data_IF_455390445893
#
_entry.id   IF_455390445893
#
_cell.length_a   1.000
_cell.length_b   1.000
_cell.length_c   1.000
_cell.angle_alpha   90.00
_cell.angle_beta   90.00
_cell.angle_gamma   90.00
#
_symmetry.space_group_name_H-M   'P 1'
#
loop_
_entity.id
_entity.type
_entity.pdbx_description
1 polymer ?
#
# COMPACT_ATOMS: atom_id res chain seq x y z
N UNK A 1 65.36 30.75 -34.59
CA UNK A 1 64.25 29.67 -34.24
C UNK A 1 64.26 29.45 -32.41
N UNK A 2 64.94 30.50 -31.62
CA UNK A 2 64.88 30.12 -30.62
C UNK A 2 63.24 30.98 -29.84
N UNK A 3 63.07 31.88 -30.17
CA UNK A 3 62.02 32.71 -29.91
C UNK A 3 60.54 31.55 -30.51
N UNK A 4 60.75 31.23 -31.39
CA UNK A 4 59.42 30.07 -31.76
C UNK A 4 58.79 29.09 -30.93
N UNK A 5 60.09 28.65 -29.97
CA UNK A 5 60.30 27.32 -29.16
C UNK A 5 59.22 28.19 -27.73
N UNK A 6 59.57 29.94 -27.64
CA UNK A 6 59.18 30.18 -26.25
C UNK A 6 57.56 30.18 -26.23
N UNK A 7 57.21 30.66 -27.08
CA UNK A 7 55.90 31.25 -27.46
C UNK A 7 54.85 29.73 -27.68
N UNK A 8 55.54 28.70 -28.15
CA UNK A 8 54.70 27.20 -27.81
C UNK A 8 54.71 26.45 -26.11
N UNK A 9 55.75 27.12 -25.75
CA UNK A 9 55.70 26.83 -24.57
C UNK A 9 54.97 27.36 -23.64
N UNK A 10 54.48 28.71 -23.67
CA UNK A 10 53.68 29.69 -22.86
C UNK A 10 51.69 29.19 -23.06
N UNK A 11 51.60 28.41 -24.50
CA UNK A 11 50.41 28.16 -24.63
C UNK A 11 49.95 26.85 -23.78
N UNK A 12 51.04 26.29 -23.65
CA UNK A 12 50.93 24.63 -22.67
C UNK A 12 50.45 24.99 -21.29
N UNK A 13 50.58 26.17 -20.77
CA UNK A 13 50.69 26.50 -19.31
C UNK A 13 49.44 26.84 -19.26
N UNK A 14 48.64 27.48 -19.87
CA UNK A 14 47.44 28.39 -20.12
C UNK A 14 46.26 27.14 -20.10
N UNK A 15 46.37 26.20 -20.39
CA UNK A 15 45.88 24.49 -20.10
C UNK A 15 45.81 24.59 -18.49
N UNK A 16 45.24 24.71 -18.10
CA UNK A 16 45.05 24.35 -16.70
C UNK A 16 44.17 22.97 -16.41
N UNK A 17 44.56 22.15 -15.33
CA UNK A 17 43.57 20.96 -15.52
C UNK A 17 42.46 21.13 -14.85
N UNK A 18 41.73 20.27 -15.77
CA UNK A 18 39.77 20.64 -16.21
C UNK A 18 39.59 20.02 -14.22
N UNK A 19 40.55 19.53 -13.61
CA UNK A 19 39.94 18.85 -12.02
C UNK A 19 39.74 19.77 -11.28
N UNK A 20 39.39 21.44 -11.55
CA UNK A 20 38.76 22.60 -11.11
C UNK A 20 37.48 22.96 -11.52
N UNK A 21 37.01 22.21 -12.59
CA UNK A 21 35.40 22.00 -12.93
C UNK A 21 35.07 21.78 -11.28
N UNK A 22 33.77 22.24 -10.81
CA UNK A 22 32.76 22.86 -9.65
C UNK A 22 32.47 21.36 -10.19
N UNK A 23 33.02 20.31 -9.03
CA UNK A 23 32.72 19.29 -8.10
C UNK A 23 31.54 19.65 -7.98
N UNK A 24 30.29 19.09 -8.77
CA UNK A 24 28.88 18.97 -8.04
C UNK A 24 29.06 18.29 -7.02
N UNK A 25 28.60 19.16 -5.66
CA UNK A 25 28.31 18.51 -4.28
C UNK A 25 27.84 17.00 -4.11
N UNK A 26 28.70 15.62 -4.47
CA UNK A 26 29.01 14.53 -4.65
C UNK A 26 27.75 14.44 -3.29
N UNK A 27 26.44 14.46 -3.62
CA UNK A 27 24.88 14.17 -2.89
C UNK A 27 24.75 12.61 -2.56
N UNK A 28 24.94 12.12 -1.38
CA UNK A 28 24.96 10.58 -1.69
C UNK A 28 23.61 10.36 -1.42
N UNK A 29 22.56 11.03 -1.31
CA UNK A 29 21.07 11.19 -1.08
C UNK A 29 20.05 11.65 -2.59
N UNK A 30 21.31 11.48 -4.08
CA UNK A 30 20.62 11.83 -5.03
C UNK A 30 19.98 10.69 -6.04
N UNK A 31 20.87 9.01 -5.51
CA UNK A 31 20.17 8.33 -5.90
C UNK A 31 18.71 7.71 -5.27
N UNK A 32 18.71 8.08 -4.19
CA UNK A 32 17.19 7.80 -3.55
C UNK A 32 16.73 8.67 -3.53
N UNK A 33 16.80 9.47 -3.74
CA UNK A 33 15.75 10.97 -4.26
C UNK A 33 15.09 10.47 -5.92
N UNK A 34 15.96 10.10 -6.36
CA UNK A 34 15.22 9.92 -7.76
C UNK A 34 15.31 8.03 -7.85
N UNK A 35 15.55 7.07 -6.72
CA UNK A 35 15.27 5.78 -6.65
C UNK A 35 13.93 5.18 -6.08
N UNK A 36 13.63 6.34 -5.06
CA UNK A 36 12.40 6.58 -4.28
C UNK A 36 11.74 7.20 -5.27
N UNK A 37 11.70 6.92 -6.22
CA UNK A 37 10.11 7.67 -7.14
C UNK A 37 8.85 7.46 -7.35
N UNK A 38 8.45 8.07 -7.43
CA UNK A 38 6.67 7.68 -7.86
C UNK A 38 6.67 6.26 -7.99
N UNK A 39 7.41 6.08 -8.99
CA UNK A 39 7.26 5.00 -9.86
C UNK A 39 7.24 3.62 -8.93
N UNK A 40 8.50 3.62 -8.07
CA UNK A 40 8.85 2.55 -7.09
C UNK A 40 7.64 2.46 -6.05
N UNK A 41 7.48 3.69 -5.59
CA UNK A 41 6.25 3.55 -4.50
C UNK A 41 4.60 3.26 -5.07
N UNK A 42 4.63 3.76 -6.04
CA UNK A 42 3.34 3.25 -6.89
C UNK A 42 3.69 2.04 -7.38
N UNK A 43 4.62 1.25 -7.63
CA UNK A 43 4.73 -0.39 -7.88
C UNK A 43 4.39 -1.17 -6.26
N UNK A 44 4.90 -0.09 -5.35
CA UNK A 44 4.71 -1.32 -3.68
C UNK A 44 3.36 -0.98 -3.38
N UNK A 45 2.81 -0.30 -3.99
CA UNK A 45 1.46 0.37 -3.37
C UNK A 45 0.33 -0.34 -3.92
N UNK A 46 0.78 -0.50 -5.60
CA UNK A 46 -0.43 -1.61 -6.22
C UNK A 46 0.04 -2.83 -5.89
N UNK A 47 1.46 -3.23 -5.28
CA UNK A 47 1.45 -5.07 -5.07
C UNK A 47 1.09 -5.12 -3.71
N UNK A 48 0.67 -3.88 -2.66
CA UNK A 48 0.17 -3.99 -1.52
C UNK A 48 -1.49 -4.31 -1.62
N UNK A 49 -1.92 -3.33 -2.31
CA UNK A 49 -3.44 -3.54 -2.78
C UNK A 49 -3.41 -4.77 -3.48
N UNK A 50 -2.84 -5.19 -4.37
CA UNK A 50 -3.00 -6.69 -5.15
C UNK A 50 -3.25 -7.65 -3.65
N UNK A 51 -2.33 -8.03 -3.47
CA UNK A 51 -1.80 -8.83 -2.07
C UNK A 51 -3.25 -8.80 -0.84
N UNK A 52 -3.47 -7.28 -0.89
CA UNK A 52 -4.75 -7.35 0.38
C UNK A 52 -5.72 -7.80 -0.18
N UNK A 53 -6.45 -7.31 -1.50
CA UNK A 53 -7.27 -7.60 -2.71
C UNK A 53 -7.71 -9.23 -2.41
N UNK A 54 -6.39 -10.06 -2.57
CA UNK A 54 -6.40 -11.86 -2.15
C UNK A 54 -6.79 -12.04 -1.15
N UNK A 55 -6.65 -10.99 0.30
CA UNK A 55 -7.26 -11.54 1.47
C UNK A 55 -8.35 -10.96 1.73
N UNK A 56 -8.56 -10.19 1.49
CA UNK A 56 -9.87 -9.49 2.10
C UNK A 56 -11.40 -9.32 0.88
N UNK A 57 -12.20 -9.76 0.93
CA UNK A 57 -13.17 -9.35 0.64
C UNK A 57 -14.43 -8.26 1.47
N UNK A 58 -15.25 -7.64 0.67
CA UNK A 58 -16.21 -6.89 1.97
C UNK A 58 -17.54 -6.56 0.91
N UNK A 59 -18.50 -6.66 1.36
CA UNK A 59 -19.65 -7.15 0.48
C UNK A 59 -21.24 -6.23 1.51
N UNK A 60 -21.22 -5.39 0.78
CA UNK A 60 -22.67 -4.13 1.21
C UNK A 60 -23.66 -4.36 0.83
N UNK A 61 -24.93 -4.85 1.35
CA UNK A 61 -25.96 -4.07 1.16
C UNK A 61 -26.62 -3.58 1.54
N UNK A 62 -27.44 -2.58 1.20
CA UNK A 62 -28.13 -1.59 1.53
C UNK A 62 -29.73 -1.92 0.86
N UNK A 63 -31.07 -2.43 1.61
CA UNK A 63 -32.14 -2.39 1.06
C UNK A 63 -32.74 -1.25 0.72
N UNK A 64 -33.59 -0.91 -0.42
CA UNK A 64 -34.20 0.07 -0.64
C UNK A 64 -35.39 0.18 -0.17
N UNK A 65 -34.61 1.79 0.42
CA UNK A 65 -36.13 2.29 1.03
C UNK A 65 -37.30 2.59 0.94
N UNK A 66 -38.25 1.79 1.55
CA UNK A 66 -39.88 0.95 0.93
C UNK A 66 -40.61 2.29 0.80
N UNK A 67 -40.21 3.35 1.18
CA UNK A 67 -41.21 4.77 0.88
C UNK A 67 -41.42 5.52 2.73
N UNK A 68 -41.12 4.19 3.45
CA UNK A 68 -41.92 4.66 4.94
C UNK A 68 -40.55 4.87 5.68
N UNK A 69 -38.87 5.43 5.34
CA UNK A 69 -38.09 5.52 6.10
C UNK A 69 -37.09 4.71 6.92
N UNK A 70 -37.96 3.25 6.49
CA UNK A 70 -36.90 1.75 7.05
C UNK A 70 -35.93 1.85 6.18
N UNK A 71 -34.59 1.23 7.00
CA UNK A 71 -33.66 1.46 6.31
C UNK A 71 -32.83 0.20 6.86
N UNK A 72 -33.06 -0.88 6.21
CA UNK A 72 -32.12 -2.31 6.51
C UNK A 72 -30.67 -2.36 5.39
N UNK A 73 -29.81 -2.63 6.64
CA UNK A 73 -28.24 -2.82 5.73
C UNK A 73 -27.37 -3.97 6.15
N UNK A 74 -26.99 -5.01 5.51
CA UNK A 74 -25.81 -6.03 5.64
C UNK A 74 -24.39 -5.22 5.35
N UNK A 75 -23.48 -5.79 6.04
CA UNK A 75 -22.52 -5.57 5.85
C UNK A 75 -21.92 -6.79 5.89
N UNK A 76 -20.95 -7.75 5.30
CA UNK A 76 -20.00 -8.91 5.10
C UNK A 76 -18.95 -8.37 4.55
N UNK A 77 -17.74 -8.79 5.44
CA UNK A 77 -16.32 -9.03 5.92
C UNK A 77 -15.99 -10.44 5.54
N UNK A 78 -15.22 -10.84 4.62
CA UNK A 78 -14.61 -12.40 4.95
C UNK A 78 -12.67 -11.71 4.80
N UNK A 79 -12.02 -12.67 5.25
CA UNK A 79 -10.47 -12.74 5.52
C UNK A 79 -9.94 -13.69 5.39
N UNK A 80 -9.41 -14.04 3.94
CA UNK A 80 -8.61 -15.43 3.60
C UNK A 80 -7.51 -15.37 4.07
N UNK A 81 -6.67 -15.81 5.18
CA UNK A 81 -5.61 -15.66 6.08
C UNK A 81 -4.40 -16.46 4.85
N UNK A 82 -5.05 -17.09 3.73
CA UNK A 82 -3.58 -17.85 2.67
C UNK A 82 -3.66 -17.41 1.38
N UNK A 83 -5.11 -16.22 1.31
CA UNK A 83 -5.53 -15.65 0.20
C UNK A 83 -6.47 -16.28 -0.68
N UNK A 84 -7.27 -15.77 -1.56
CA UNK A 84 -8.44 -16.15 -1.86
C UNK A 84 -8.11 -17.22 -2.64
N UNK A 85 -6.83 -16.84 -4.10
CA UNK A 85 -6.35 -17.53 -4.62
C UNK A 85 -5.63 -18.83 -4.23
N UNK A 86 -5.29 -19.14 -3.10
CA UNK A 86 -5.28 -20.29 -2.66
C UNK A 86 -5.83 -21.61 -1.90
N UNK A 87 -6.38 -20.83 -1.24
CA UNK A 87 -7.55 -21.22 -0.41
C UNK A 87 -8.82 -20.89 -0.24
N UNK A 88 -10.53 -21.54 0.13
CA UNK A 88 -11.53 -21.35 0.40
C UNK A 88 -11.65 -20.80 1.71
N UNK A 89 -10.64 -21.21 2.30
CA UNK A 89 -10.71 -21.02 4.21
C UNK A 89 -10.83 -19.08 4.07
N UNK A 90 -11.71 -18.97 5.08
CA UNK A 90 -11.79 -17.83 5.51
C UNK A 90 -12.98 -17.41 7.11
N UNK A 91 -12.10 -16.69 7.14
CA UNK A 91 -12.89 -15.92 8.81
C UNK A 91 -13.92 -14.73 8.51
N UNK A 92 -15.37 -14.83 8.78
CA UNK A 92 -16.13 -14.41 8.05
C UNK A 92 -16.60 -13.38 9.86
N UNK A 93 -16.77 -12.03 9.28
CA UNK A 93 -17.46 -11.35 10.09
C UNK A 93 -18.68 -10.37 9.09
N UNK A 94 -20.12 -10.68 10.15
CA UNK A 94 -21.24 -10.15 9.19
C UNK A 94 -21.91 -9.02 10.13
N UNK A 95 -22.26 -8.19 9.83
CA UNK A 95 -23.27 -6.77 10.87
C UNK A 95 -24.34 -6.91 9.92
N UNK A 96 -25.38 -6.78 10.61
CA UNK A 96 -26.92 -5.96 10.12
C UNK A 96 -27.42 -5.21 10.72
N UNK A 97 -27.60 -3.87 10.00
CA UNK A 97 -28.56 -2.47 10.48
C UNK A 97 -29.71 -3.04 10.58
N UNK A 98 -30.71 -2.60 11.10
CA UNK A 98 -32.33 -1.97 10.90
C UNK A 98 -32.01 -0.45 11.58
N UNK A 99 -32.68 0.66 10.92
CA UNK A 99 -32.80 2.07 11.12
C UNK A 99 -34.42 2.06 10.79
N UNK A 100 -35.17 2.35 12.01
CA UNK A 100 -36.51 2.54 11.81
C UNK A 100 -36.88 4.34 11.77
N UNK A 101 -37.53 5.17 11.32
CA UNK A 101 -37.68 5.80 10.98
C UNK A 101 -38.37 6.22 12.30
N UNK A 102 -38.33 7.69 13.10
CA UNK A 102 -38.59 8.33 13.98
C UNK A 102 -39.63 7.53 15.24
N UNK A 103 -38.52 7.36 16.38
CA UNK A 103 -38.69 6.92 17.61
C UNK A 103 -38.82 5.35 17.46
N UNK A 104 -38.73 4.66 16.57
CA UNK A 104 -38.31 3.53 16.07
C UNK A 104 -37.48 2.74 16.63
N UNK A 105 -37.29 1.46 17.16
CA UNK A 105 -35.95 0.89 17.74
C UNK A 105 -34.76 0.31 16.37
N UNK A 106 -33.69 0.85 16.69
CA UNK A 106 -32.60 0.90 16.08
C UNK A 106 -32.25 -0.84 16.18
N UNK A 107 -31.82 -1.49 15.35
CA UNK A 107 -31.28 -3.01 15.99
C UNK A 107 -29.89 -3.22 15.25
N UNK A 108 -28.72 -3.47 15.70
CA UNK A 108 -27.37 -3.77 15.42
C UNK A 108 -27.10 -5.37 16.00
N UNK A 109 -26.75 -5.67 14.75
CA UNK A 109 -26.34 -7.07 14.78
C UNK A 109 -25.13 -7.67 14.51
N UNK A 110 -23.89 -8.21 15.14
CA UNK A 110 -23.04 -8.96 14.51
C UNK A 110 -22.61 -10.50 14.79
N UNK A 111 -22.09 -10.75 13.72
CA UNK A 111 -21.51 -12.49 14.09
C UNK A 111 -19.83 -12.34 13.24
N UNK A 112 -19.78 -13.13 14.02
CA UNK A 112 -18.07 -13.88 13.75
C UNK A 112 -17.89 -15.27 13.77
N UNK A 113 -18.04 -15.48 12.69
CA UNK A 113 -17.95 -17.03 11.82
C UNK A 113 -16.25 -17.38 11.75
N UNK A 114 -15.81 -18.29 12.37
CA UNK A 114 -14.30 -18.83 12.41
C UNK A 114 -14.62 -20.03 11.09
N UNK A 115 -13.57 -20.21 10.27
CA UNK A 115 -13.15 -21.30 9.10
C UNK A 115 -13.74 -22.58 10.21
N UNK A 116 -14.28 -23.28 8.75
CA UNK A 116 -15.24 -24.38 9.07
C UNK A 116 -14.34 -25.45 9.65
N UNK A 117 -12.63 -25.44 8.90
CA UNK A 117 -12.04 -26.85 9.70
C UNK A 117 -11.19 -26.72 10.08
N UNK A 118 -11.17 -25.87 11.18
CA UNK A 118 -10.06 -25.58 12.58
C UNK A 118 -10.25 -26.96 13.52
N UNK A 119 -9.99 -27.54 12.93
CA UNK A 119 -9.58 -29.20 13.90
C UNK A 119 -8.04 -28.64 14.02
N UNK A 120 -7.27 -28.19 14.04
CA UNK A 120 -5.67 -28.46 13.90
C UNK A 120 -4.89 -27.14 13.49
N UNK A 121 -5.70 -25.97 13.96
CA UNK A 121 -4.83 -24.56 14.66
C UNK A 121 -5.87 -23.94 15.06
N UNK A 122 -5.48 -23.54 16.65
CA UNK A 122 -5.89 -22.25 17.44
C UNK A 122 -4.83 -21.24 16.60
N UNK A 123 -5.51 -20.19 16.45
CA UNK A 123 -4.90 -18.70 16.17
C UNK A 123 -3.98 -18.73 17.43
N UNK A 124 -2.73 -18.92 17.03
CA UNK A 124 -1.38 -18.28 18.11
C UNK A 124 -0.93 -17.54 17.69
N UNK A 125 -1.71 -16.20 18.22
CA UNK A 125 -1.45 -14.68 18.18
C UNK A 125 0.16 -14.97 19.14
N UNK A 126 1.48 -14.90 18.49
CA UNK A 126 2.66 -15.06 19.34
C UNK A 126 2.48 -13.90 19.79
N UNK A 127 2.88 -13.85 21.19
CA UNK A 127 3.51 -12.58 22.19
C UNK A 127 4.35 -12.24 21.60
N UNK A 128 4.48 -10.75 21.85
CA UNK A 128 5.78 -10.41 21.51
C UNK A 128 6.93 -10.48 22.67
N UNK A 129 7.97 -10.76 22.28
CA UNK A 129 9.39 -11.23 23.07
C UNK A 129 9.47 -9.70 23.82
#
# INVERSE_FOLDING_TARGET
MVRAIAVGFFLICTAGPVWAAEVEPFNPDAPFQEELTTSLLRSLLNQAFDRLEDHIEIMGKLDSDDGKGDRQGRLQFKFYPEGKSKSDEHLTAEGWFHVAPEGGQQDWHFRFTPPKDRKNSPLQFEEPL
#
